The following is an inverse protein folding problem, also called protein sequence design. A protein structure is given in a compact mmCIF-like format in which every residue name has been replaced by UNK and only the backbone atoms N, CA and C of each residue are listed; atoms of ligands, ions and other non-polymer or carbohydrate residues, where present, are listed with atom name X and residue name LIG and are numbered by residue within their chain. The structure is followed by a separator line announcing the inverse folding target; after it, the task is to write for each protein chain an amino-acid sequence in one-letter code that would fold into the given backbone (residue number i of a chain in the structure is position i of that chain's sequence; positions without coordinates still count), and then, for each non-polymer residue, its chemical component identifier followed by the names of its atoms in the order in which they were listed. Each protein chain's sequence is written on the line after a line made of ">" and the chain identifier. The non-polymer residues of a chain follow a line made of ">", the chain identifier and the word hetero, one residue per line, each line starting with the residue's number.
data_IF_918053769929
#
_entry.id   IF_918053769929
#
_cell.length_a   1.000
_cell.length_b   1.000
_cell.length_c   1.000
_cell.angle_alpha   90.00
_cell.angle_beta   90.00
_cell.angle_gamma   90.00
#
_symmetry.space_group_name_H-M   'P 1'
#
loop_
_entity.id
_entity.type
_entity.pdbx_description
1 polymer ?
#
# COMPACT_ATOMS: atom_id res chain seq x y z
N UNK A 1 7.66 14.01 -3.29
CA UNK A 1 9.43 13.56 -4.11
C UNK A 1 8.93 13.50 -5.27
N UNK A 2 9.63 14.46 -5.90
CA UNK A 2 9.44 14.54 -7.58
C UNK A 2 9.99 13.29 -8.21
N UNK A 3 9.36 13.05 -9.47
CA UNK A 3 9.74 11.94 -10.35
C UNK A 3 11.62 11.58 -10.50
N UNK A 4 12.10 12.28 -10.43
CA UNK A 4 13.57 12.11 -11.07
C UNK A 4 14.15 11.57 -9.24
N UNK A 5 13.87 12.56 -8.40
CA UNK A 5 14.32 11.90 -6.89
C UNK A 5 13.87 10.52 -6.66
N UNK A 6 12.88 10.26 -7.09
CA UNK A 6 11.99 8.75 -6.81
C UNK A 6 12.58 7.66 -7.55
N UNK A 7 12.98 7.75 -9.24
CA UNK A 7 13.93 6.62 -10.28
C UNK A 7 15.11 7.14 -9.33
N UNK A 8 15.95 7.76 -9.31
CA UNK A 8 17.15 7.57 -9.32
C UNK A 8 17.06 6.84 -7.48
N UNK A 9 16.33 7.25 -6.50
CA UNK A 9 16.35 7.10 -5.01
C UNK A 9 15.98 5.09 -5.40
N UNK A 10 14.99 4.92 -5.66
CA UNK A 10 14.28 3.75 -6.13
C UNK A 10 15.69 2.81 -6.96
N UNK A 11 16.02 3.12 -7.90
CA UNK A 11 17.20 2.22 -8.57
C UNK A 11 18.39 2.05 -7.47
N UNK A 12 18.63 3.04 -7.02
CA UNK A 12 19.54 3.18 -5.74
C UNK A 12 19.90 1.72 -4.66
N UNK A 13 18.10 1.95 -4.02
CA UNK A 13 17.68 1.18 -3.53
C UNK A 13 17.12 -0.55 -3.82
N UNK A 14 16.82 -0.90 -4.55
CA UNK A 14 16.54 -1.64 -5.53
C UNK A 14 16.86 -1.80 -7.43
N UNK A 15 18.51 -2.07 -7.43
CA UNK A 15 18.45 -1.98 -8.64
C UNK A 15 18.42 -2.56 -10.26
N UNK A 16 18.10 -4.00 -9.35
CA UNK A 16 17.45 -5.13 -11.00
C UNK A 16 15.69 -4.57 -10.77
N UNK A 17 14.93 -4.69 -10.03
CA UNK A 17 13.89 -4.52 -9.95
C UNK A 17 12.96 -3.10 -9.85
N UNK A 18 13.95 -1.93 -9.60
CA UNK A 18 13.81 -0.38 -9.04
C UNK A 18 13.80 0.13 -11.08
N UNK A 19 14.73 -0.82 -11.80
CA UNK A 19 15.01 -0.11 -13.24
C UNK A 19 13.65 -0.27 -13.79
N UNK A 20 13.20 -1.65 -13.97
CA UNK A 20 12.09 -2.02 -14.49
C UNK A 20 10.36 -1.94 -14.13
N UNK A 21 10.59 -1.35 -12.52
CA UNK A 21 9.36 -1.15 -11.71
C UNK A 21 8.64 0.44 -11.52
N UNK A 22 10.07 1.34 -11.66
CA UNK A 22 9.74 2.71 -11.83
C UNK A 22 8.55 3.27 -12.60
N UNK A 23 8.89 2.77 -13.97
CA UNK A 23 7.70 3.11 -14.56
C UNK A 23 6.08 3.03 -14.17
N UNK A 24 5.93 1.29 -13.62
CA UNK A 24 4.74 1.29 -12.86
C UNK A 24 4.34 1.75 -11.84
N UNK A 25 5.55 2.26 -10.77
CA UNK A 25 5.14 3.30 -9.57
C UNK A 25 4.47 4.20 -9.76
N UNK A 26 5.08 5.03 -11.43
CA UNK A 26 4.77 6.44 -11.43
C UNK A 26 3.22 6.35 -12.18
N UNK A 27 2.54 5.55 -12.96
CA UNK A 27 1.07 4.88 -13.81
C UNK A 27 0.62 5.00 -12.62
N UNK A 28 1.10 4.29 -11.06
CA UNK A 28 0.27 3.69 -9.76
C UNK A 28 -0.12 5.34 -8.72
N UNK A 29 1.24 6.26 -8.96
CA UNK A 29 0.52 7.21 -8.06
C UNK A 29 0.08 7.89 -9.22
N UNK A 30 -0.12 8.02 -10.37
CA UNK A 30 -1.04 8.85 -11.63
C UNK A 30 -3.13 8.37 -11.09
N UNK A 31 -2.66 6.69 -11.40
CA UNK A 31 -4.12 6.46 -11.67
C UNK A 31 -4.82 6.37 -10.09
N UNK A 32 -4.12 6.47 -8.92
CA UNK A 32 -4.43 7.11 -7.50
C UNK A 32 -5.52 8.63 -7.85
N UNK A 33 -4.60 9.37 -8.21
CA UNK A 33 -4.91 10.48 -8.11
C UNK A 33 -6.17 10.73 -9.06
N UNK A 34 -6.39 10.03 -10.42
CA UNK A 34 -7.52 10.24 -11.07
C UNK A 34 -8.76 9.29 -10.36
N UNK A 35 -8.57 8.31 -9.73
CA UNK A 35 -9.23 7.74 -8.71
C UNK A 35 -10.22 9.11 -7.39
N UNK A 36 -9.51 9.67 -7.54
CA UNK A 36 -9.67 10.87 -5.88
C UNK A 36 -9.37 10.20 -4.66
N UNK A 37 -8.08 9.33 -4.97
CA UNK A 37 -7.37 9.20 -3.52
C UNK A 37 -6.47 9.90 -3.46
N UNK A 38 -5.96 10.17 -2.48
CA UNK A 38 -4.59 11.03 -1.25
C UNK A 38 -3.72 10.09 -0.65
N UNK A 39 -2.78 9.57 -0.66
CA UNK A 39 -2.08 9.11 0.72
C UNK A 39 -2.75 9.45 1.80
N UNK A 40 -2.66 10.48 2.05
CA UNK A 40 -2.73 11.47 3.22
C UNK A 40 -4.25 11.40 3.90
N UNK A 41 -5.01 11.13 3.07
CA UNK A 41 -7.15 11.37 2.90
C UNK A 41 -6.97 12.68 2.58
N UNK A 42 -6.27 13.31 1.90
CA UNK A 42 -6.34 14.99 1.97
C UNK A 42 -7.29 15.15 0.84
N UNK A 43 -8.13 16.59 0.52
CA UNK A 43 -8.67 16.85 -0.77
C UNK A 43 -7.49 17.39 -1.71
N UNK A 44 -7.41 16.86 -3.00
CA UNK A 44 -6.41 16.77 -3.92
C UNK A 44 -6.85 18.09 -4.86
N UNK A 45 -6.09 19.42 -4.21
CA UNK A 45 -6.22 20.39 -5.03
C UNK A 45 -4.84 20.50 -6.13
N UNK A 46 -3.86 20.18 -6.09
CA UNK A 46 -3.19 20.09 -6.67
C UNK A 46 -2.38 18.80 -7.15
N UNK A 47 -2.18 18.38 -8.11
CA UNK A 47 -2.43 16.62 -8.53
C UNK A 47 -0.83 16.47 -8.77
N UNK A 48 0.49 17.62 -9.29
CA UNK A 48 1.33 16.93 -8.94
C UNK A 48 2.24 16.86 -7.70
N UNK A 49 1.64 18.20 -6.57
CA UNK A 49 1.81 17.70 -5.29
C UNK A 49 1.52 16.31 -4.86
N UNK A 50 0.01 16.07 -4.88
CA UNK A 50 -0.34 14.94 -5.19
C UNK A 50 0.17 13.67 -5.21
N UNK A 51 0.63 13.66 -6.44
CA UNK A 51 1.51 12.20 -6.66
C UNK A 51 3.09 12.14 -6.67
N UNK A 52 3.43 13.76 -5.97
CA UNK A 52 4.55 13.67 -5.23
C UNK A 52 4.95 13.22 -3.85
N UNK A 53 3.49 12.71 -3.40
CA UNK A 53 3.05 12.42 -1.85
C UNK A 53 3.09 11.27 -1.86
N UNK A 54 2.51 10.40 -2.97
CA UNK A 54 2.05 8.85 -3.39
C UNK A 54 3.59 8.34 -3.71
N UNK A 55 4.29 8.90 -4.59
CA UNK A 55 5.87 8.50 -4.65
C UNK A 55 6.64 8.86 -3.49
N UNK A 56 6.37 9.87 -2.34
CA UNK A 56 7.06 9.44 -1.32
C UNK A 56 6.48 8.27 -0.15
N UNK A 57 5.01 7.85 -0.22
CA UNK A 57 4.91 7.25 0.05
C UNK A 57 5.16 5.71 0.22
N UNK A 58 5.48 5.11 -1.20
CA UNK A 58 6.01 4.48 -2.18
C UNK A 58 7.15 3.95 -1.62
N UNK A 59 8.24 5.28 -1.66
CA UNK A 59 9.17 4.98 -1.64
C UNK A 59 9.80 4.50 -0.10
N UNK A 60 9.09 5.20 0.69
CA UNK A 60 9.00 4.77 2.44
C UNK A 60 8.41 3.54 2.54
N UNK A 61 7.68 2.72 2.34
CA UNK A 61 6.79 1.61 2.20
C UNK A 61 8.71 0.81 1.89
N UNK A 62 8.92 0.78 1.11
CA UNK A 62 9.75 -0.01 0.47
C UNK A 62 11.11 -0.03 1.20
N UNK A 63 11.39 0.97 1.84
CA UNK A 63 12.53 1.27 2.57
C UNK A 63 12.63 0.39 4.00
N UNK A 64 10.86 0.88 4.09
CA UNK A 64 10.78 0.13 5.65
C UNK A 64 10.64 -1.30 5.97
N UNK A 65 10.44 -2.00 4.66
CA UNK A 65 10.29 -3.42 3.95
C UNK A 65 12.04 -3.74 4.02
N UNK A 66 12.56 -3.05 3.27
CA UNK A 66 13.97 -3.32 3.96
C UNK A 66 14.77 -3.19 5.06
N UNK A 67 14.59 -2.21 5.80
CA UNK A 67 14.70 -1.93 7.20
C UNK A 67 14.61 -3.33 8.26
N UNK A 68 13.41 -3.78 8.03
CA UNK A 68 12.80 -5.15 8.84
C UNK A 68 12.59 -6.52 8.42
N UNK A 69 12.71 -6.41 7.03
CA UNK A 69 12.47 -7.89 6.45
C UNK A 69 14.01 -7.97 6.10
N UNK A 70 14.79 -7.11 5.21
CA UNK A 70 15.72 -7.15 4.66
C UNK A 70 15.42 -6.87 2.82
N UNK A 71 16.99 -7.10 2.31
CA UNK A 71 16.82 -6.56 0.97
C UNK A 71 16.24 -7.44 0.24
N UNK A 72 16.00 -8.70 0.42
CA UNK A 72 15.54 -9.65 -0.62
C UNK A 72 14.08 -9.32 -0.49
N UNK A 73 13.31 -9.19 0.22
CA UNK A 73 11.52 -8.89 0.16
C UNK A 73 10.95 -7.49 -0.29
N UNK A 74 12.04 -6.25 0.20
CA UNK A 74 12.31 -5.05 -0.32
C UNK A 74 12.38 -5.09 -2.15
N UNK A 75 13.44 -5.94 -2.70
CA UNK A 75 13.34 -6.40 -4.49
C UNK A 75 12.32 -6.53 -4.40
N UNK A 76 11.43 -8.41 -4.42
CA UNK A 76 10.33 -8.67 -4.80
C UNK A 76 9.23 -7.76 -4.68
N UNK A 77 9.18 -7.06 -3.61
CA UNK A 77 8.05 -5.72 -3.30
C UNK A 77 8.19 -4.90 -4.62
N UNK A 78 9.24 -4.65 -4.62
CA UNK A 78 9.68 -3.22 -5.42
C UNK A 78 9.37 -3.72 -6.95
N UNK A 79 10.02 -4.74 -7.54
CA UNK A 79 9.55 -5.44 -8.48
C UNK A 79 8.05 -5.89 -8.80
N UNK A 80 7.49 -6.04 -8.02
CA UNK A 80 6.34 -6.66 -8.05
C UNK A 80 5.38 -5.88 -8.99
N UNK A 81 5.42 -4.71 -8.93
CA UNK A 81 5.07 -3.77 -9.65
C UNK A 81 4.58 -3.43 -11.10
N UNK A 82 5.49 -4.65 -11.81
CA UNK A 82 5.64 -4.51 -13.38
C UNK A 82 4.04 -5.89 -13.44
N UNK A 83 3.59 -6.52 -12.05
CA UNK A 83 2.61 -7.25 -12.53
C UNK A 83 1.06 -6.24 -11.85
N UNK A 84 1.56 -6.11 -10.82
CA UNK A 84 0.54 -5.74 -9.51
C UNK A 84 1.20 -4.80 -8.62
N UNK A 85 0.72 -3.09 -8.71
CA UNK A 85 1.35 -2.46 -7.64
C UNK A 85 0.72 -2.57 -5.92
N UNK A 86 1.31 -2.53 -5.52
CA UNK A 86 0.96 -2.01 -3.96
C UNK A 86 0.49 -0.67 -3.11
N UNK A 87 -0.40 -1.02 -2.36
CA UNK A 87 -0.32 0.10 -1.62
C UNK A 87 0.38 0.50 -0.52
N UNK A 88 1.23 1.91 -0.02
CA UNK A 88 2.31 1.45 1.20
C UNK A 88 1.29 0.81 2.13
N UNK A 89 0.68 0.46 2.92
CA UNK A 89 0.27 0.28 3.80
C UNK A 89 0.39 -1.54 3.49
N UNK A 90 0.21 -1.85 2.25
CA UNK A 90 0.00 -3.62 1.99
C UNK A 90 1.41 -4.02 1.98
N UNK A 91 2.46 -3.47 2.20
CA UNK A 91 3.99 -3.45 1.92
C UNK A 91 4.50 -4.61 3.08
N UNK A 92 3.89 -3.96 4.46
CA UNK A 92 4.57 -4.71 5.64
C UNK A 92 4.17 -6.22 5.46
N UNK A 93 2.63 -6.57 5.35
CA UNK A 93 2.33 -7.59 5.73
C UNK A 93 2.53 -8.60 4.24
N UNK A 94 3.00 -7.64 2.93
CA UNK A 94 3.09 -8.43 1.53
C UNK A 94 4.56 -9.05 2.46
N UNK A 95 5.86 -8.07 3.26
CA UNK A 95 6.96 -8.90 3.16
C UNK A 95 7.15 -9.59 4.37
N UNK A 96 6.05 -9.67 5.03
CA UNK A 96 5.91 -10.69 6.25
C UNK A 96 5.24 -12.00 5.76
N UNK A 97 4.53 -11.85 4.93
CA UNK A 97 4.41 -13.14 4.49
C UNK A 97 5.54 -14.04 3.13
N UNK A 98 5.86 -13.16 2.26
CA UNK A 98 7.10 -13.22 1.78
C UNK A 98 8.18 -13.84 2.76
N UNK A 99 8.53 -13.51 3.63
CA UNK A 99 9.65 -13.97 4.64
C UNK A 99 8.90 -15.23 5.26
N UNK A 100 7.93 -15.34 5.02
CA UNK A 100 7.41 -16.65 5.82
C UNK A 100 6.94 -17.76 5.05
N UNK A 101 8.03 -17.65 3.87
CA UNK A 101 8.01 -18.61 2.47
C UNK A 101 7.06 -18.29 1.36
N UNK A 102 6.02 -17.58 1.53
CA UNK A 102 5.18 -16.83 0.87
C UNK A 102 5.73 -16.77 -0.72
N UNK A 103 5.38 -16.72 -2.27
CA UNK A 103 5.31 -16.03 -3.26
C UNK A 103 5.18 -14.21 -3.80
N UNK A 104 5.67 -14.33 -4.93
CA UNK A 104 4.45 -13.17 -5.03
C UNK A 104 3.13 -13.56 -5.65
N UNK A 105 3.14 -14.37 -6.33
CA UNK A 105 1.71 -14.49 -6.42
C UNK A 105 0.35 -14.69 -5.76
N UNK A 106 0.89 -15.29 -4.45
CA UNK A 106 -0.14 -15.34 -3.32
C UNK A 106 -0.06 -13.76 -3.07
N UNK A 107 1.22 -12.92 -2.72
CA UNK A 107 1.25 -11.37 -2.62
C UNK A 107 -0.09 -10.79 -3.31
N UNK A 108 -0.11 -11.42 -4.99
CA UNK A 108 -1.13 -10.43 -5.62
C UNK A 108 -2.34 -11.11 -4.66
N UNK A 109 -2.46 -11.99 -5.45
CA UNK A 109 -3.54 -12.81 -4.64
C UNK A 109 -4.66 -11.96 -3.43
N UNK A 110 -3.67 -12.15 -2.07
CA UNK A 110 -3.86 -11.29 -1.13
C UNK A 110 -3.51 -9.98 -0.92
N UNK A 111 -3.37 -8.98 -1.57
CA UNK A 111 -4.14 -7.81 -2.19
C UNK A 111 -5.62 -7.65 -2.93
N UNK A 112 -5.76 -8.65 -3.72
CA UNK A 112 -7.08 -8.44 -4.78
C UNK A 112 -8.21 -8.68 -3.50
N UNK A 113 -7.83 -9.47 -3.15
CA UNK A 113 -8.69 -10.26 -1.53
C UNK A 113 -9.05 -9.27 -0.77
N UNK A 114 -7.71 -8.39 -0.50
CA UNK A 114 -7.99 -7.12 0.77
C UNK A 114 -7.35 -7.79 1.79
N UNK A 115 -6.56 -9.22 2.08
CA UNK A 115 -5.88 -9.82 3.31
C UNK A 115 -4.88 -8.85 3.79
N UNK A 116 -4.06 -7.60 3.04
CA UNK A 116 -3.13 -7.02 3.25
C UNK A 116 -3.69 -5.81 3.67
N UNK A 117 -4.68 -5.47 3.81
CA UNK A 117 -5.37 -4.39 4.19
C UNK A 117 -5.20 -4.44 5.49
N UNK A 118 -5.16 -5.23 6.33
CA UNK A 118 -4.80 -5.47 7.83
C UNK A 118 -3.48 -5.13 8.18
N UNK A 119 -3.12 -3.87 8.93
CA UNK A 119 -2.08 -4.07 10.27
C UNK A 119 -3.19 -5.16 11.20
N UNK A 120 -2.32 -5.80 11.83
CA UNK A 120 -2.82 -6.57 13.23
C UNK A 120 -3.40 -6.36 13.71
N UNK A 121 -4.90 -5.46 13.93
CA UNK A 121 -5.37 -5.29 14.52
C UNK A 121 -6.75 -6.65 14.63
N UNK A 122 -6.56 -7.85 14.61
CA UNK A 122 -7.41 -8.83 14.21
C UNK A 122 -7.04 -10.19 15.45
N UNK A 123 -5.65 -9.77 16.18
CA UNK A 123 -5.57 -11.00 17.24
C UNK A 123 -6.33 -10.35 18.38
N UNK A 124 -7.55 -10.98 18.69
CA UNK A 124 -8.00 -10.84 19.85
C UNK A 124 -7.15 -10.30 21.07
N UNK A 125 -7.15 -9.24 21.32
CA UNK A 125 -6.36 -9.46 22.90
C UNK A 125 -7.99 -9.64 23.57
N UNK A 126 -7.08 -9.89 24.77
CA UNK A 126 -8.43 -10.36 26.15
C UNK A 126 -9.22 -8.83 25.63
N UNK A 127 -10.65 -8.95 25.91
CA UNK A 127 -11.68 -7.72 26.37
C UNK A 127 -11.50 -7.25 27.57
N UNK A 128 -11.02 -6.51 27.91
CA UNK A 128 -10.37 -5.58 29.35
C UNK A 128 -12.02 -4.84 29.08
N UNK A 129 -12.95 -5.40 30.55
CA UNK A 129 -14.67 -4.94 30.89
C UNK A 129 -14.05 -3.47 31.12
N UNK A 130 -15.32 -3.02 29.88
CA UNK A 130 -15.73 -1.49 30.46
C UNK A 130 -14.94 -1.16 31.15
N UNK A 131 -14.22 0.38 30.33
CA UNK A 131 -13.64 1.78 30.97
C UNK A 131 -14.13 2.72 29.70
N UNK A 132 -14.46 3.73 30.60
CA UNK A 132 -14.94 5.15 29.79
C UNK A 132 -13.61 5.42 28.30
N UNK A 133 -14.67 5.26 27.36
CA UNK A 133 -13.31 5.93 26.17
C UNK A 133 -12.82 7.20 26.39
N UNK A 134 -11.52 7.51 26.13
CA UNK A 134 -11.15 8.76 26.33
C UNK A 134 -11.62 9.32 24.37
N UNK A 135 -11.42 10.90 24.43
CA UNK A 135 -11.90 11.18 22.62
C UNK A 135 -10.68 10.92 22.19
N UNK A 136 -9.47 10.05 22.10
CA UNK A 136 -8.22 9.52 21.21
C UNK A 136 -8.86 8.03 20.82
N UNK A 137 -9.18 7.47 21.45
CA UNK A 137 -9.88 6.04 20.95
C UNK A 137 -11.35 5.77 20.34
N UNK A 138 -12.10 7.24 20.27
CA UNK A 138 -12.97 7.65 19.63
C UNK A 138 -12.89 8.14 18.27
N UNK A 139 -11.81 8.94 17.81
CA UNK A 139 -10.98 9.18 17.18
C UNK A 139 -10.40 8.29 16.26
N UNK A 140 -9.68 6.86 16.73
CA UNK A 140 -9.15 5.87 16.64
C UNK A 140 -10.17 4.90 15.67
N UNK A 141 -11.54 4.86 16.49
CA UNK A 141 -12.56 3.85 16.07
C UNK A 141 -13.23 4.74 14.49
N UNK A 142 -13.14 5.80 14.58
CA UNK A 142 -13.92 6.54 13.51
C UNK A 142 -13.08 6.15 12.01
N UNK A 143 -11.74 6.61 12.33
CA UNK A 143 -10.98 6.14 11.29
C UNK A 143 -10.93 4.59 10.96
N UNK A 144 -11.05 3.83 11.93
CA UNK A 144 -11.19 2.35 11.64
C UNK A 144 -12.29 1.68 10.81
N UNK A 145 -13.02 2.05 11.58
CA UNK A 145 -14.70 2.00 10.94
C UNK A 145 -14.60 2.86 9.29
N UNK A 146 -14.22 3.92 9.32
CA UNK A 146 -13.89 4.80 8.02
C UNK A 146 -12.87 3.95 6.80
N UNK A 147 -11.96 3.37 7.52
CA UNK A 147 -11.01 2.59 6.80
C UNK A 147 -11.55 1.22 5.85
N UNK A 148 -12.67 0.86 7.18
CA UNK A 148 -13.23 -0.32 6.71
C UNK A 148 -14.07 -0.37 5.50
N UNK A 149 -15.22 0.67 5.80
CA UNK A 149 -15.95 1.27 4.94
C UNK A 149 -14.97 1.78 3.28
N UNK A 150 -13.98 2.08 3.62
CA UNK A 150 -13.45 2.50 2.14
C UNK A 150 -12.24 1.29 1.29
N UNK A 151 -12.17 0.42 2.49
CA UNK A 151 -11.40 -0.47 1.84
C UNK A 151 -12.79 -1.42 1.40
N UNK A 152 -13.50 -1.51 1.80
CA UNK A 152 -15.08 -2.41 1.24
C UNK A 152 -14.80 -1.74 -0.38
N UNK A 153 -15.36 -0.26 -0.56
CA UNK A 153 -15.72 0.38 -1.54
C UNK A 153 -14.29 0.21 -2.32
N UNK A 154 -13.68 0.13 -1.72
CA UNK A 154 -12.05 -0.39 -2.75
C UNK A 154 -12.26 -1.04 -3.59
N UNK A 155 -12.48 -2.55 -2.90
CA UNK A 155 -12.73 -3.94 -3.17
C UNK A 155 -13.07 -3.97 -3.65
N UNK A 156 -14.51 -3.31 -3.66
CA UNK A 156 -15.70 -3.81 -4.95
C UNK A 156 -15.38 -2.65 -6.26
N UNK A 157 -14.84 -1.57 -6.11
CA UNK A 157 -14.56 -0.71 -7.41
C UNK A 157 -13.22 -1.62 -8.08
N UNK A 158 -12.38 -2.64 -7.14
CA UNK A 158 -11.29 -3.32 -8.11
C UNK A 158 -11.71 -4.01 -8.49
N UNK A 159 -12.57 -5.02 -7.92
CA UNK A 159 -13.36 -6.24 -8.46
C UNK A 159 -13.85 -5.74 -9.84
N UNK A 160 -15.01 -4.65 -9.94
CA UNK A 160 -15.16 -4.24 -11.22
C UNK A 160 -14.24 -3.84 -11.88
N UNK A 161 -13.87 -2.93 -11.83
CA UNK A 161 -12.62 -2.50 -12.93
C UNK A 161 -11.74 -3.89 -13.63
N UNK A 162 -11.35 -4.84 -12.87
CA UNK A 162 -11.10 -5.92 -12.92
C UNK A 162 -11.67 -7.15 -13.72
N UNK A 163 -13.14 -7.05 -13.36
CA UNK A 163 -14.36 -7.69 -14.47
C UNK A 163 -13.87 -7.26 -15.67
N UNK A 164 -14.35 -5.86 -15.76
CA UNK A 164 -14.39 -5.21 -17.07
C UNK A 164 -13.07 -5.13 -17.96
N UNK A 165 -11.90 -5.84 -17.95
CA UNK A 165 -10.78 -5.97 -18.59
C UNK A 165 -10.63 -7.20 -18.94
N UNK A 166 -11.88 -8.19 -18.58
CA UNK A 166 -12.22 -9.63 -18.90
C UNK A 166 -12.67 -9.71 -19.72
N UNK A 167 -13.71 -8.60 -20.48
CA UNK A 167 -14.74 -8.97 -21.36
C UNK A 167 -14.34 -8.30 -22.89
#
# INVERSE_FOLDING_TARGET
>A
MDKKTFEESLIRLCPESGREAVKHWFSFAEECIEMGQSPDFALVSDKDAAIGKWLDAIYKGICRVRQEYGEKPAELICGLAVKHCLYPWEMMEAAKFLKNGGDIDGVVLQSVEGLLDECDAGREAPVPEKRAGTEKEVGDMWMLKFYKAYAKNKRLKRMLAYRSRMQ
#
